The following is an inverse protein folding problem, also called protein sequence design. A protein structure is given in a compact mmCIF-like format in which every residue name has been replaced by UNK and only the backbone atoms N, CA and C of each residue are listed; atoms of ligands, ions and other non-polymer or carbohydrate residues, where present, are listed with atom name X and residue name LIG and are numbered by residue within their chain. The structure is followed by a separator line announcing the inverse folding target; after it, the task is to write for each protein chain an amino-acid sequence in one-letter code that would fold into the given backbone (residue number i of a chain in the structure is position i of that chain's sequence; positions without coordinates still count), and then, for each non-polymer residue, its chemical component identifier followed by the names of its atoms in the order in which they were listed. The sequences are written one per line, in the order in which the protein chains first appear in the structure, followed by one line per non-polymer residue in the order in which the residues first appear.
data_IF_021399755266
#
_entry.id   IF_021399755266
#
_cell.length_a   1.000
_cell.length_b   1.000
_cell.length_c   1.000
_cell.angle_alpha   90.00
_cell.angle_beta   90.00
_cell.angle_gamma   90.00
#
_symmetry.space_group_name_H-M   'P 1'
#
loop_
_entity.id
_entity.type
_entity.pdbx_description
1 polymer ?
#
# COMPACT_ATOMS: atom_id res chain seq x y z
N UNK A 1 -4.34 10.21 -53.05
CA UNK A 1 -3.78 11.02 -52.04
C UNK A 1 -4.19 10.78 -50.80
N UNK A 2 -3.86 9.38 -50.01
CA UNK A 2 -4.76 9.27 -48.76
C UNK A 2 -3.02 9.35 -48.10
N UNK A 3 -2.66 10.66 -48.03
CA UNK A 3 -1.55 10.83 -46.99
C UNK A 3 -2.22 11.59 -45.29
N UNK A 4 -2.77 12.55 -45.48
CA UNK A 4 -3.60 13.41 -44.67
C UNK A 4 -4.58 12.96 -43.51
N UNK A 5 -4.31 11.70 -42.83
CA UNK A 5 -5.65 11.30 -41.45
C UNK A 5 -5.06 10.42 -41.11
N UNK A 6 -3.44 10.45 -40.97
CA UNK A 6 -3.08 9.65 -39.35
C UNK A 6 -2.60 10.22 -38.40
N UNK A 7 -2.66 11.29 -38.24
CA UNK A 7 -1.97 12.08 -37.26
C UNK A 7 -2.70 12.76 -35.77
N UNK A 8 -3.98 12.26 -35.62
CA UNK A 8 -4.72 12.87 -34.42
C UNK A 8 -5.45 12.27 -33.89
N UNK A 9 -5.25 10.88 -33.83
CA UNK A 9 -5.91 10.00 -32.79
C UNK A 9 -5.39 9.40 -31.65
N UNK A 10 -4.00 9.82 -31.11
CA UNK A 10 -2.82 9.37 -30.18
C UNK A 10 -2.55 10.13 -29.16
N UNK A 11 -3.81 11.51 -29.14
CA UNK A 11 -3.32 11.71 -27.77
C UNK A 11 -4.18 11.85 -26.54
N UNK A 12 -5.13 10.57 -26.68
CA UNK A 12 -6.43 10.65 -25.45
C UNK A 12 -6.04 9.40 -24.64
N UNK A 13 -4.45 8.94 -24.01
CA UNK A 13 -4.43 7.53 -23.82
C UNK A 13 -3.74 8.12 -22.28
N UNK A 14 -2.99 9.03 -21.94
CA UNK A 14 -2.25 9.08 -20.75
C UNK A 14 -2.71 9.47 -19.03
N UNK A 15 -4.41 9.21 -19.12
CA UNK A 15 -4.31 10.14 -17.85
C UNK A 15 -5.52 9.09 -17.44
N UNK A 16 -5.12 7.65 -16.90
CA UNK A 16 -5.84 6.74 -16.45
C UNK A 16 -5.12 5.74 -15.49
N UNK A 17 -3.58 6.13 -15.68
CA UNK A 17 -2.93 5.13 -14.92
C UNK A 17 -2.73 6.05 -13.26
N UNK A 18 -3.78 5.77 -12.21
CA UNK A 18 -3.40 6.26 -11.12
C UNK A 18 -3.21 5.04 -10.47
N UNK A 19 -2.24 4.93 -9.87
CA UNK A 19 -1.79 3.91 -9.25
C UNK A 19 -2.49 4.06 -7.77
N UNK A 20 -3.12 2.51 -7.69
CA UNK A 20 -3.97 2.40 -6.52
C UNK A 20 -3.58 1.83 -5.42
N UNK A 21 -3.23 2.67 -4.47
CA UNK A 21 -2.33 2.74 -3.20
C UNK A 21 -3.53 1.30 -2.41
N UNK A 22 -2.51 0.40 -2.05
CA UNK A 22 -3.31 -0.23 -1.18
C UNK A 22 -3.22 -0.54 0.09
N UNK A 23 -2.61 0.72 0.45
CA UNK A 23 -2.31 1.32 2.08
C UNK A 23 -3.57 2.49 2.36
N UNK A 24 -4.20 2.34 3.44
CA UNK A 24 -5.15 3.67 3.72
C UNK A 24 -4.19 4.36 4.59
N UNK A 25 -4.55 5.42 3.79
CA UNK A 25 -3.58 6.79 4.51
C UNK A 25 -4.36 7.42 5.39
N UNK A 26 -5.69 7.03 5.69
CA UNK A 26 -6.60 7.82 7.06
C UNK A 26 -6.16 8.09 8.67
N UNK A 27 -4.74 6.84 8.87
CA UNK A 27 -4.09 6.72 9.99
C UNK A 27 -2.89 7.46 9.78
N UNK A 28 -2.01 8.65 8.40
CA UNK A 28 -0.83 8.61 8.48
C UNK A 28 -0.13 9.48 9.46
N UNK A 29 -0.92 9.97 10.68
CA UNK A 29 -1.01 10.79 11.78
C UNK A 29 0.01 9.81 12.80
N UNK A 30 -0.69 8.52 12.82
CA UNK A 30 -0.44 7.68 14.23
C UNK A 30 1.13 6.94 13.30
N UNK A 31 1.73 6.90 12.45
CA UNK A 31 2.44 5.98 11.79
C UNK A 31 3.52 6.62 13.00
N UNK A 32 4.73 5.45 13.58
CA UNK A 32 5.94 5.53 13.81
C UNK A 32 5.81 6.13 15.52
N UNK A 33 4.44 6.12 16.14
CA UNK A 33 4.46 6.78 17.08
C UNK A 33 3.99 6.15 18.20
N UNK A 34 4.08 4.63 18.03
CA UNK A 34 3.82 3.38 18.71
C UNK A 34 2.21 3.51 19.90
N UNK A 35 1.18 4.36 19.31
CA UNK A 35 0.06 4.71 19.74
C UNK A 35 -1.16 3.57 19.84
N UNK A 36 -0.93 2.67 19.25
CA UNK A 36 -1.93 1.31 18.55
C UNK A 36 -2.88 1.62 17.86
N UNK A 37 -3.06 3.19 17.01
CA UNK A 37 -3.88 3.64 16.88
C UNK A 37 -4.18 2.98 14.90
N UNK A 38 -3.03 2.45 13.87
CA UNK A 38 -3.59 2.03 13.08
C UNK A 38 -4.48 1.16 12.84
N UNK A 39 -5.86 1.03 11.67
CA UNK A 39 -6.19 0.10 11.70
C UNK A 39 -5.55 -0.81 10.81
N UNK A 40 -6.34 -1.84 10.23
CA UNK A 40 -6.39 -2.88 9.36
C UNK A 40 -5.79 -1.97 7.90
N UNK A 41 -4.36 -3.03 7.21
CA UNK A 41 -4.49 -2.21 6.07
C UNK A 41 -3.70 -0.43 5.80
N UNK A 42 -3.63 0.20 7.50
CA UNK A 42 -2.81 1.43 7.24
C UNK A 42 -1.39 0.81 7.07
N UNK A 43 -0.63 2.25 7.07
CA UNK A 43 0.52 1.80 7.05
C UNK A 43 1.28 1.70 8.68
N UNK A 44 2.84 1.11 8.77
CA UNK A 44 2.93 1.02 10.01
C UNK A 44 4.66 0.94 9.62
N UNK A 45 5.48 1.35 11.08
CA UNK A 45 6.73 0.90 10.80
C UNK A 45 6.85 -0.16 12.34
N UNK A 46 6.30 -0.09 13.00
CA UNK A 46 6.51 -1.16 13.68
C UNK A 46 5.24 -1.92 14.06
N UNK A 47 5.10 -2.98 14.60
CA UNK A 47 3.63 -3.99 15.61
C UNK A 47 3.15 -2.96 16.57
N UNK A 48 3.65 -1.69 17.03
CA UNK A 48 2.91 -0.57 18.41
C UNK A 48 2.44 0.13 17.17
N UNK A 49 2.53 0.40 16.06
CA UNK A 49 1.87 1.20 15.14
C UNK A 49 0.15 0.63 15.66
N UNK A 50 0.02 -0.46 15.13
CA UNK A 50 -0.96 -1.14 14.58
C UNK A 50 -1.95 -1.63 15.95
N UNK A 51 -3.51 -1.36 15.77
CA UNK A 51 -4.27 -2.01 16.83
C UNK A 51 -4.41 -3.26 17.04
N UNK A 52 -3.75 -3.79 16.26
CA UNK A 52 -4.02 -5.27 16.02
C UNK A 52 -2.19 -6.01 16.85
N UNK A 53 -1.26 -5.15 16.95
CA UNK A 53 -0.49 -5.77 17.62
C UNK A 53 0.48 -6.48 15.98
N UNK A 54 0.27 -6.01 14.95
CA UNK A 54 0.66 -6.62 14.00
C UNK A 54 0.99 -5.76 12.75
N UNK A 55 1.94 -5.36 12.65
CA UNK A 55 2.93 -4.68 11.55
C UNK A 55 3.37 -5.79 10.61
N UNK A 56 2.70 -6.26 9.46
CA UNK A 56 3.03 -7.51 8.68
C UNK A 56 3.87 -6.68 7.37
N UNK A 57 4.79 -7.69 6.91
CA UNK A 57 5.21 -7.22 5.74
C UNK A 57 4.71 -7.44 4.13
N UNK A 58 4.68 -6.63 3.35
CA UNK A 58 4.22 -6.48 2.56
C UNK A 58 5.13 -6.28 1.24
N UNK A 59 5.57 -6.99 0.39
CA UNK A 59 6.07 -6.52 -0.67
C UNK A 59 5.65 -5.91 -1.88
N UNK A 60 5.29 -4.91 -2.12
CA UNK A 60 5.05 -4.00 -3.16
C UNK A 60 5.61 -3.88 -4.26
N UNK A 61 5.69 -4.00 -5.30
CA UNK A 61 6.83 -3.55 -6.63
C UNK A 61 8.59 -3.40 -6.33
N UNK A 62 9.06 -4.70 -5.43
CA UNK A 62 9.99 -5.30 -5.07
C UNK A 62 10.75 -3.94 -4.25
N UNK A 63 9.64 -3.35 -3.02
CA UNK A 63 10.33 -2.76 -1.89
C UNK A 63 9.23 -3.26 -0.69
N UNK A 64 9.93 -3.97 0.48
CA UNK A 64 9.15 -4.09 1.83
C UNK A 64 8.41 -3.17 2.49
N UNK A 65 6.79 -3.19 2.51
CA UNK A 65 6.24 -1.92 3.49
C UNK A 65 5.20 -2.97 4.37
N UNK A 66 5.76 -1.75 5.45
CA UNK A 66 4.68 -2.48 6.60
C UNK A 66 3.24 -1.86 6.54
N UNK A 67 1.96 -3.04 6.47
CA UNK A 67 0.81 -2.78 6.60
C UNK A 67 0.32 -3.49 7.72
N UNK A 68 -0.55 -2.75 8.94
CA UNK A 68 -1.21 -3.39 9.62
C UNK A 68 -2.02 -4.50 9.10
N UNK A 69 -1.56 -5.82 9.62
CA UNK A 69 -2.63 -7.03 9.57
C UNK A 69 -3.42 -7.35 10.65
N UNK A 70 -4.42 -8.23 10.65
CA UNK A 70 -4.60 -9.19 11.76
C UNK A 70 -3.55 -9.96 11.81
N UNK A 71 -3.55 -10.60 13.73
CA UNK A 71 -2.70 -11.80 13.38
C UNK A 71 -2.73 -13.22 12.63
N UNK A 72 -3.82 -13.71 12.95
CA UNK A 72 -4.28 -14.86 11.75
C UNK A 72 -4.44 -14.58 10.43
N UNK A 73 -4.18 -12.99 9.55
CA UNK A 73 -4.12 -13.14 8.48
C UNK A 73 -2.48 -12.36 8.28
N UNK A 74 -1.66 -12.55 8.88
CA UNK A 74 -0.25 -11.86 8.89
C UNK A 74 0.61 -12.26 7.92
N UNK A 75 -0.20 -13.88 7.10
CA UNK A 75 0.36 -14.33 6.11
C UNK A 75 -0.35 -14.42 4.99
N UNK A 76 -1.55 -13.55 4.63
CA UNK A 76 -2.42 -13.83 3.79
C UNK A 76 -2.25 -12.77 2.47
N UNK A 77 -2.67 -13.04 1.53
CA UNK A 77 -2.19 -11.62 0.29
C UNK A 77 -0.79 -11.38 0.38
N UNK A 78 0.07 -11.63 0.07
CA UNK A 78 1.15 -11.62 0.13
C UNK A 78 1.93 -11.08 1.13
N UNK A 79 1.38 -11.28 1.93
CA UNK A 79 2.19 -10.46 3.15
C UNK A 79 2.98 -11.79 3.91
N UNK A 80 3.92 -11.37 4.58
CA UNK A 80 4.98 -12.87 4.64
C UNK A 80 5.56 -12.57 6.56
N UNK A 81 3.98 -12.53 7.09
CA UNK A 81 3.97 -12.62 8.49
C UNK A 81 4.21 -11.03 9.22
N UNK A 82 3.85 -10.69 11.13
CA UNK A 82 4.42 -10.13 11.44
C UNK A 82 5.47 -9.58 12.10
N UNK A 83 5.77 -8.11 12.19
CA UNK A 83 7.36 -8.10 12.62
C UNK A 83 7.98 -7.04 11.87
N UNK A 84 7.60 -6.35 10.94
CA UNK A 84 7.77 -5.20 10.21
C UNK A 84 8.41 -4.39 11.33
N UNK A 85 9.75 -3.70 11.40
CA UNK A 85 10.60 -2.71 12.06
C UNK A 85 9.65 -3.17 13.69
N UNK A 86 9.65 -4.08 13.92
CA UNK A 86 9.70 -4.94 15.84
C UNK A 86 10.84 -4.25 16.23
#
# INVERSE_FOLDING_TARGET
MVRIAAAVTMAFVVWAVGAKDIVDHSGDKNIGNGAGKQFINGACTSNADCATDCCATFPDKGVDKGVCSGKAADTLNTKEGCGFGN
#
